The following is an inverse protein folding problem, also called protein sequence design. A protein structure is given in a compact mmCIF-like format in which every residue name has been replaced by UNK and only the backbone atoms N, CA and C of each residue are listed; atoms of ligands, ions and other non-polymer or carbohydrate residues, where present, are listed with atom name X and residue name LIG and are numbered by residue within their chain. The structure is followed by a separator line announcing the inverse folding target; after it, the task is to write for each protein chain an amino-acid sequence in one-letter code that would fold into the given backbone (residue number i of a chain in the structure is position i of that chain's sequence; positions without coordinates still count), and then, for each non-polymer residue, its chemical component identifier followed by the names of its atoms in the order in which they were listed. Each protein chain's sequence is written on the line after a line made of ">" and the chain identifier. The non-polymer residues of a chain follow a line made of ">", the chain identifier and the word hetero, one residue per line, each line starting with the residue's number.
data_IF_486551740356
#
_entry.id   IF_486551740356
#
_cell.length_a   1.000
_cell.length_b   1.000
_cell.length_c   1.000
_cell.angle_alpha   90.00
_cell.angle_beta   90.00
_cell.angle_gamma   90.00
#
_symmetry.space_group_name_H-M   'P 1'
#
loop_
_entity.id
_entity.type
_entity.pdbx_description
1 polymer ?
#
# COMPACT_ATOMS: atom_id res chain seq x y z
N UNK A 1 21.38 0.64 -22.35
CA UNK A 1 19.84 0.71 -23.04
C UNK A 1 19.24 -0.34 -22.50
N UNK A 2 18.10 0.56 -21.74
CA UNK A 2 16.83 0.07 -21.17
C UNK A 2 15.81 -0.49 -21.98
N UNK A 3 15.97 -1.80 -22.03
CA UNK A 3 14.66 -2.81 -22.78
C UNK A 3 13.65 -2.46 -22.01
N UNK A 4 12.72 -1.97 -22.56
CA UNK A 4 10.73 -1.30 -21.93
C UNK A 4 10.79 -2.91 -22.40
N UNK A 5 10.37 -3.90 -21.32
CA UNK A 5 9.65 -5.49 -21.79
C UNK A 5 8.57 -4.74 -21.69
N UNK A 6 8.04 -4.73 -22.55
CA UNK A 6 6.31 -4.75 -23.10
C UNK A 6 5.69 -5.94 -22.98
N UNK A 7 5.11 -6.58 -21.85
CA UNK A 7 4.22 -7.95 -22.30
C UNK A 7 2.39 -7.44 -23.04
N UNK A 8 2.51 -7.62 -24.22
CA UNK A 8 0.97 -7.60 -24.79
C UNK A 8 -0.10 -8.04 -23.49
N UNK A 9 -1.08 -6.96 -22.83
CA UNK A 9 -2.46 -7.32 -22.58
C UNK A 9 -2.08 -6.74 -21.10
N UNK A 10 -0.88 -6.23 -20.68
CA UNK A 10 -0.87 -5.99 -19.13
C UNK A 10 -0.48 -4.73 -19.00
N UNK A 11 -0.13 -3.87 -17.78
CA UNK A 11 -0.10 -2.48 -17.56
C UNK A 11 1.65 -2.67 -17.58
N UNK A 12 1.76 -1.20 -18.19
CA UNK A 12 3.23 -0.76 -18.32
C UNK A 12 3.88 -0.45 -17.59
N UNK A 13 5.57 -0.28 -17.28
CA UNK A 13 5.93 -0.36 -16.64
C UNK A 13 5.62 1.76 -15.53
N UNK A 14 5.18 2.38 -16.69
CA UNK A 14 5.15 3.69 -16.57
C UNK A 14 3.71 3.86 -15.40
N UNK A 15 2.46 3.01 -16.03
CA UNK A 15 0.98 3.13 -15.29
C UNK A 15 1.40 2.24 -14.30
N UNK A 16 2.21 1.25 -14.13
CA UNK A 16 2.49 0.79 -12.77
C UNK A 16 3.21 1.39 -11.68
N UNK A 17 4.38 2.00 -12.05
CA UNK A 17 4.94 3.75 -11.22
C UNK A 17 4.01 4.56 -10.81
N UNK A 18 2.91 4.90 -11.90
CA UNK A 18 2.19 6.33 -11.72
C UNK A 18 1.06 5.49 -10.26
N UNK A 19 0.70 4.06 -10.07
CA UNK A 19 -0.34 3.12 -8.97
C UNK A 19 0.40 2.82 -7.99
N UNK A 20 1.90 2.74 -8.23
CA UNK A 20 2.35 2.07 -7.23
C UNK A 20 2.25 2.48 -5.65
N UNK A 21 2.57 3.37 -5.25
CA UNK A 21 1.79 4.00 -3.75
C UNK A 21 0.76 3.49 -3.75
N UNK A 22 -0.42 3.99 -4.15
CA UNK A 22 -1.81 3.33 -3.94
C UNK A 22 -2.24 1.66 -3.74
N UNK A 23 -1.18 1.30 -4.58
CA UNK A 23 -0.95 -0.27 -4.66
C UNK A 23 -0.27 -0.55 -3.02
N UNK A 24 0.84 -0.13 -2.78
CA UNK A 24 1.29 -0.39 -1.74
C UNK A 24 0.83 0.16 -0.40
N UNK A 25 -0.15 0.62 -0.38
CA UNK A 25 -1.40 1.40 0.46
C UNK A 25 -1.93 0.46 0.38
N UNK A 26 -2.84 0.00 -0.16
CA UNK A 26 -4.01 -1.08 -0.44
C UNK A 26 -5.33 -0.40 -0.91
N UNK A 27 -5.14 0.86 -1.33
CA UNK A 27 -6.22 1.96 -2.05
C UNK A 27 -6.97 1.06 -3.14
N UNK A 28 -6.28 0.56 -3.49
CA UNK A 28 -6.42 -0.05 -5.38
C UNK A 28 -7.94 -1.09 -5.19
N UNK A 29 -8.85 -0.91 -6.34
CA UNK A 29 -9.82 -1.80 -6.57
C UNK A 29 -9.23 -3.16 -6.06
N UNK A 30 -9.48 -4.44 -6.41
CA UNK A 30 -8.95 -6.09 -6.72
C UNK A 30 -8.29 -6.47 -7.80
N UNK A 31 -9.45 -5.58 -9.21
CA UNK A 31 -9.25 -6.03 -10.75
C UNK A 31 -7.65 -5.38 -10.71
N UNK A 32 -7.54 -4.15 -10.12
CA UNK A 32 -5.60 -3.09 -10.87
C UNK A 32 -4.97 -3.86 -9.15
N UNK A 33 -5.02 -4.13 -8.13
CA UNK A 33 -4.35 -5.13 -7.12
C UNK A 33 -3.90 -6.52 -8.01
N UNK A 34 -4.35 -6.76 -8.47
CA UNK A 34 -3.90 -8.60 -8.92
C UNK A 34 -2.83 -7.83 -10.48
N UNK A 35 -3.59 -7.18 -11.34
CA UNK A 35 -2.43 -6.49 -12.81
C UNK A 35 -1.44 -5.86 -12.19
N UNK A 36 -1.44 -5.26 -11.23
CA UNK A 36 0.07 -4.81 -10.35
C UNK A 36 0.95 -5.63 -10.04
N UNK A 37 -0.08 -6.59 -9.43
CA UNK A 37 1.36 -7.85 -8.49
C UNK A 37 1.47 -8.54 -9.70
N UNK A 38 0.97 -9.29 -10.73
CA UNK A 38 1.51 -9.61 -12.37
C UNK A 38 2.52 -9.01 -12.48
N UNK A 39 2.55 -7.91 -12.83
CA UNK A 39 3.17 -7.02 -13.35
C UNK A 39 4.90 -6.75 -12.65
N UNK A 40 4.44 -6.51 -10.94
CA UNK A 40 5.72 -6.85 -10.27
C UNK A 40 6.21 -7.90 -10.08
N UNK A 41 5.92 -8.75 -10.52
CA UNK A 41 6.48 -9.87 -10.21
C UNK A 41 7.04 -10.54 -11.31
N UNK A 42 6.72 -9.85 -12.65
CA UNK A 42 7.08 -10.06 -14.39
C UNK A 42 8.20 -9.00 -14.50
N UNK A 43 8.36 -8.00 -13.55
CA UNK A 43 9.39 -7.02 -14.36
C UNK A 43 10.60 -6.73 -12.97
N UNK A 44 11.30 -6.97 -12.82
CA UNK A 44 12.75 -6.87 -11.96
C UNK A 44 13.23 -5.61 -11.48
N UNK A 45 12.62 -4.59 -12.97
CA UNK A 45 12.52 -3.30 -12.37
C UNK A 45 11.91 -2.78 -11.60
N UNK A 46 10.43 -2.74 -11.98
CA UNK A 46 9.21 -2.51 -11.28
C UNK A 46 9.33 -3.31 -9.32
N UNK A 47 10.13 -4.67 -9.71
CA UNK A 47 9.50 -5.15 -8.05
C UNK A 47 10.68 -4.89 -7.55
N UNK A 48 11.83 -4.57 -7.87
CA UNK A 48 12.87 -3.88 -7.16
C UNK A 48 12.90 -2.08 -6.46
N UNK A 49 11.68 -1.52 -7.21
CA UNK A 49 11.36 -0.47 -7.13
C UNK A 49 10.32 -0.62 -5.61
N UNK A 50 9.31 -1.79 -5.93
CA UNK A 50 8.06 -1.48 -5.24
C UNK A 50 8.95 -2.37 -3.68
N UNK A 51 10.26 -3.16 -3.65
CA UNK A 51 10.48 -3.72 -2.44
C UNK A 51 11.11 -2.60 -1.52
N UNK A 52 11.83 -1.59 -2.35
CA UNK A 52 12.93 -0.77 -1.65
C UNK A 52 11.83 0.42 -0.88
N UNK A 53 10.43 0.71 -1.59
CA UNK A 53 9.25 1.39 -0.96
C UNK A 53 8.76 0.24 0.20
N UNK A 54 8.70 -0.20 0.09
CA UNK A 54 8.47 -1.46 0.67
C UNK A 54 8.94 -1.24 2.60
N UNK A 55 10.79 -1.92 2.37
CA UNK A 55 11.39 -1.16 3.31
C UNK A 55 11.78 -0.47 3.77
N UNK A 56 11.32 1.29 2.96
CA UNK A 56 11.28 2.29 3.23
C UNK A 56 9.98 2.64 4.31
N UNK A 57 8.66 1.76 3.60
CA UNK A 57 7.84 1.93 4.89
C UNK A 57 7.55 1.18 5.90
N UNK A 58 8.29 0.44 5.95
CA UNK A 58 8.43 -0.80 7.22
C UNK A 58 9.75 -0.22 8.52
N UNK A 59 10.36 1.00 7.86
CA UNK A 59 11.48 1.72 8.13
C UNK A 59 10.69 2.93 8.98
N UNK A 60 10.25 3.60 8.50
CA UNK A 60 9.26 4.72 8.76
C UNK A 60 8.20 4.15 9.82
N UNK A 61 7.52 2.81 9.68
CA UNK A 61 7.07 2.61 10.66
C UNK A 61 7.17 2.58 12.11
N UNK A 62 8.25 2.02 12.20
CA UNK A 62 9.60 2.20 13.06
C UNK A 62 9.32 3.38 14.43
N UNK A 63 9.74 4.46 13.34
CA UNK A 63 9.82 6.12 13.79
C UNK A 63 8.24 6.61 14.67
N UNK A 64 7.10 5.95 13.97
CA UNK A 64 5.74 6.43 14.52
C UNK A 64 5.94 6.46 16.14
N UNK A 65 5.17 7.58 16.67
CA UNK A 65 4.89 7.68 18.12
C UNK A 65 4.15 6.50 18.19
N UNK A 66 4.39 5.53 19.41
CA UNK A 66 3.52 4.58 19.92
C UNK A 66 2.16 5.54 20.49
N UNK A 67 1.22 5.09 19.98
CA UNK A 67 0.01 5.80 20.75
C UNK A 67 0.10 4.96 22.38
N UNK A 68 -0.32 7.20 23.03
CA UNK A 68 -0.26 6.57 24.12
C UNK A 68 -1.21 5.64 24.61
N UNK A 69 -1.30 5.13 26.16
CA UNK A 69 -2.29 4.50 26.37
C UNK A 69 -3.28 5.29 26.92
N UNK A 70 -3.19 6.44 27.50
CA UNK A 70 -4.38 7.10 27.55
C UNK A 70 -5.53 7.95 26.20
N UNK A 71 -4.62 7.90 24.99
CA UNK A 71 -4.94 8.20 23.74
C UNK A 71 -6.21 7.04 23.72
N UNK A 72 -5.20 5.57 23.50
CA UNK A 72 -5.84 4.54 23.20
C UNK A 72 -7.44 4.26 24.29
N UNK A 73 -7.30 4.86 25.64
CA UNK A 73 -8.51 4.28 26.11
C UNK A 73 -9.42 5.70 25.72
N UNK A 74 -9.14 6.86 25.71
CA UNK A 74 -9.83 7.86 24.84
C UNK A 74 -10.41 6.94 23.81
N UNK A 75 -10.50 6.41 22.81
CA UNK A 75 -10.59 6.08 21.69
C UNK A 75 -11.72 4.40 21.56
N UNK A 76 -11.29 3.84 22.84
CA UNK A 76 -12.07 2.83 23.61
C UNK A 76 -13.17 3.40 23.47
N UNK A 77 -13.28 4.37 24.58
CA UNK A 77 -14.30 4.89 25.67
C UNK A 77 -15.60 5.51 24.44
N UNK A 78 -14.32 6.50 23.42
CA UNK A 78 -15.73 7.11 22.18
C UNK A 78 -16.09 5.66 21.56
N UNK A 79 -15.74 4.94 20.84
CA UNK A 79 -16.16 3.46 20.22
C UNK A 79 -17.97 2.78 20.97
N UNK A 80 -17.14 2.32 22.60
CA UNK A 80 -18.17 1.93 22.78
C UNK A 80 -19.03 3.13 22.98
N UNK A 81 -18.83 4.59 22.84
CA UNK A 81 -20.79 5.45 23.62
C UNK A 81 -21.55 5.75 21.95
N UNK A 82 -20.46 5.24 20.89
CA UNK A 82 -21.24 5.41 19.48
C UNK A 82 -21.62 3.85 19.22
N UNK A 83 -21.64 2.70 19.88
CA UNK A 83 -22.48 1.48 19.87
C UNK A 83 -23.64 1.66 20.63
N UNK A 84 -23.50 2.86 21.39
CA UNK A 84 -24.61 3.14 22.58
C UNK A 84 -25.47 4.08 22.37
N UNK A 85 -25.41 4.48 21.42
CA UNK A 85 -26.51 5.58 20.96
C UNK A 85 -27.54 4.63 19.72
N UNK A 86 -28.86 5.08 20.74
CA UNK A 86 -29.54 4.42 19.69
C UNK A 86 -30.03 5.27 18.55
N UNK A 87 -30.45 3.79 17.33
CA UNK A 87 -30.26 4.92 15.67
C UNK A 87 -31.48 5.49 16.16
#
# INVERSE_FOLDING_TARGET
>A
MIRQHQSPGTLSCRQVRRLLQAYLDGELRDARTVLIADHLDACLRCGLEASSYRWLKAQLAGFAPSADERQLDRLRAFAAALVDEPA
#
